data_IF_032626021537
#
_entry.id   IF_032626021537
#
_cell.length_a   1.000
_cell.length_b   1.000
_cell.length_c   1.000
_cell.angle_alpha   90.00
_cell.angle_beta   90.00
_cell.angle_gamma   90.00
#
_symmetry.space_group_name_H-M   'P 1'
#
loop_
_entity.id
_entity.type
_entity.pdbx_description
1 polymer ?
#
# COMPACT_ATOMS: atom_id res chain seq x y z
N UNK A 1 7.34 -14.99 -9.26
CA UNK A 1 6.05 -14.45 -8.69
C UNK A 1 5.91 -13.82 -9.77
N UNK A 2 4.12 -13.38 -9.67
CA UNK A 2 3.99 -12.45 -10.59
C UNK A 2 4.56 -11.05 -9.92
N UNK A 3 4.97 -9.79 -10.46
CA UNK A 3 5.58 -8.92 -9.74
C UNK A 3 4.92 -7.33 -10.30
N UNK A 4 4.48 -6.58 -9.31
CA UNK A 4 4.14 -5.35 -9.69
C UNK A 4 5.32 -3.80 -9.89
N UNK A 5 5.64 -3.44 -10.98
CA UNK A 5 6.68 -2.58 -10.71
C UNK A 5 6.18 -1.03 -9.91
N UNK A 6 6.65 -0.58 -9.61
CA UNK A 6 5.84 0.81 -9.14
C UNK A 6 7.45 2.16 -8.90
N UNK A 7 7.52 3.07 -9.82
CA UNK A 7 8.40 3.82 -9.30
C UNK A 7 8.19 5.26 -9.06
N UNK A 8 8.78 5.32 -8.07
CA UNK A 8 8.29 6.55 -7.37
C UNK A 8 9.77 7.89 -7.67
N UNK A 9 9.37 9.12 -7.67
CA UNK A 9 9.39 9.53 -8.14
C UNK A 9 9.55 11.30 -7.16
N UNK A 10 10.14 11.73 -6.27
CA UNK A 10 10.00 12.29 -5.31
C UNK A 10 10.29 14.10 -5.80
N UNK A 11 9.78 15.44 -4.88
CA UNK A 11 9.83 16.64 -5.35
C UNK A 11 11.39 16.98 -5.60
N UNK A 12 12.33 16.40 -4.48
CA UNK A 12 13.50 16.74 -4.36
C UNK A 12 14.40 16.12 -5.86
N UNK A 13 13.71 15.03 -6.76
CA UNK A 13 14.40 14.43 -7.86
C UNK A 13 14.80 13.04 -7.86
N UNK A 14 14.40 12.83 -6.26
CA UNK A 14 15.03 11.50 -5.72
C UNK A 14 14.25 10.70 -6.42
N UNK A 15 14.93 9.39 -6.82
CA UNK A 15 14.00 8.06 -7.82
C UNK A 15 14.07 6.99 -7.30
N UNK A 16 13.18 6.03 -6.84
CA UNK A 16 13.03 4.73 -6.34
C UNK A 16 12.24 3.88 -7.42
N UNK A 17 12.77 2.67 -7.27
CA UNK A 17 12.03 1.41 -7.76
C UNK A 17 11.40 0.60 -7.04
N UNK A 18 10.24 -0.01 -6.83
CA UNK A 18 9.59 -0.99 -5.53
C UNK A 18 8.81 -2.00 -6.30
N UNK A 19 9.57 -3.01 -6.51
CA UNK A 19 9.07 -4.36 -6.68
C UNK A 19 8.23 -5.10 -5.65
N UNK A 20 7.04 -4.65 -6.08
CA UNK A 20 5.82 -5.88 -5.21
C UNK A 20 5.53 -7.06 -5.98
N UNK A 21 4.66 -7.63 -5.06
CA UNK A 21 4.32 -8.91 -5.25
C UNK A 21 2.49 -9.33 -5.40
N UNK A 22 1.82 -10.00 -6.24
CA UNK A 22 0.36 -9.64 -6.90
C UNK A 22 0.07 -10.62 -5.41
N UNK A 23 -1.04 -9.33 -5.22
CA UNK A 23 -1.86 -9.65 -3.82
C UNK A 23 -2.96 -11.13 -4.09
N UNK A 24 -3.00 -11.68 -4.95
CA UNK A 24 -4.14 -12.81 -5.86
C UNK A 24 -3.37 -13.90 -5.63
N UNK A 25 -2.16 -14.24 -5.29
CA UNK A 25 -1.68 -15.47 -5.33
C UNK A 25 -1.60 -15.76 -3.65
N UNK A 26 -1.88 -14.66 -2.44
CA UNK A 26 -2.27 -14.91 -1.15
C UNK A 26 -3.68 -14.84 -0.91
N UNK A 27 -4.67 -14.58 -1.15
CA UNK A 27 -5.98 -14.72 -1.21
C UNK A 27 -6.63 -15.36 -2.35
N UNK A 28 -7.64 -15.75 -2.55
CA UNK A 28 -8.57 -16.78 -3.67
C UNK A 28 -9.54 -15.53 -4.32
N UNK A 29 -8.38 -14.84 -5.47
CA UNK A 29 -8.75 -12.94 -5.07
C UNK A 29 -8.00 -12.18 -4.97
N UNK A 30 -8.40 -11.22 -5.55
CA UNK A 30 -7.87 -9.69 -4.42
C UNK A 30 -8.93 -9.23 -2.96
N UNK A 31 -8.20 -8.55 -2.32
CA UNK A 31 -8.52 -8.76 -1.26
C UNK A 31 -9.67 -7.14 -1.09
N UNK A 32 -10.86 -7.02 -1.09
CA UNK A 32 -11.62 -5.78 -0.92
C UNK A 32 -11.50 -5.09 0.29
N UNK A 33 -11.00 -4.00 0.33
CA UNK A 33 -11.05 -2.55 1.71
C UNK A 33 -12.31 -2.20 1.67
N UNK A 34 -12.78 -1.97 2.90
CA UNK A 34 -14.21 -1.22 2.73
C UNK A 34 -13.85 -0.42 2.44
N UNK A 35 -14.51 0.77 2.46
CA UNK A 35 -14.80 2.45 2.42
C UNK A 35 -14.90 3.22 3.92
N UNK A 36 -15.52 2.14 4.75
CA UNK A 36 -14.98 3.04 6.16
C UNK A 36 -13.79 2.91 6.71
N UNK A 37 -12.86 2.04 6.20
CA UNK A 37 -10.86 1.99 6.46
C UNK A 37 -10.92 3.23 5.81
N UNK A 38 -10.91 3.38 4.67
CA UNK A 38 -9.95 4.78 4.31
C UNK A 38 -10.57 6.08 4.92
N UNK A 39 -12.13 6.22 5.22
CA UNK A 39 -12.65 7.46 6.45
C UNK A 39 -12.08 7.18 7.62
N UNK A 40 -11.82 6.24 8.49
CA UNK A 40 -11.09 6.18 9.63
C UNK A 40 -9.29 6.67 9.60
N UNK A 41 -8.86 5.88 8.51
CA UNK A 41 -7.58 5.92 8.34
C UNK A 41 -7.28 7.98 8.03
N UNK A 42 -8.18 8.20 7.36
CA UNK A 42 -7.86 10.01 6.66
C UNK A 42 -8.27 10.65 8.01
N UNK A 43 -9.30 10.64 9.08
CA UNK A 43 -9.53 10.76 10.44
C UNK A 43 -8.38 10.36 11.48
N UNK A 44 -7.57 9.52 10.69
CA UNK A 44 -6.10 9.41 11.82
C UNK A 44 -5.07 10.36 11.42
N UNK A 45 -5.09 9.85 9.92
CA UNK A 45 -3.40 10.83 9.11
C UNK A 45 -4.02 12.81 9.24
N UNK A 46 -4.87 12.93 9.72
CA UNK A 46 -5.19 14.12 10.00
C UNK A 46 -4.95 15.06 11.25
N UNK A 47 -4.62 14.09 12.42
CA UNK A 47 -4.45 14.14 14.29
C UNK A 47 -3.10 14.27 14.20
N UNK A 48 -2.63 13.07 14.01
CA UNK A 48 -1.12 11.64 14.05
C UNK A 48 -0.22 12.57 13.00
N UNK A 49 1.31 12.89 14.11
CA UNK A 49 2.16 13.39 13.35
C UNK A 49 3.00 12.31 12.54
N UNK A 50 2.88 10.97 12.70
CA UNK A 50 3.57 9.59 12.51
C UNK A 50 3.28 8.93 10.89
N UNK A 51 2.34 9.86 10.49
CA UNK A 51 1.58 9.57 9.06
C UNK A 51 1.73 10.49 7.96
N UNK A 52 3.63 10.49 7.10
CA UNK A 52 3.78 11.11 5.82
C UNK A 52 2.89 10.79 4.96
N UNK A 53 2.01 11.65 4.24
CA UNK A 53 1.68 12.05 2.98
C UNK A 53 2.12 12.85 2.12
N UNK A 54 2.26 11.38 0.90
CA UNK A 54 3.42 12.76 -0.28
C UNK A 54 2.88 12.12 -1.46
N UNK A 55 3.24 13.38 -2.25
CA UNK A 55 3.08 12.81 -3.93
C UNK A 55 4.22 11.90 -4.35
N UNK A 56 4.40 10.59 -4.80
CA UNK A 56 5.85 10.40 -5.40
C UNK A 56 5.63 9.01 -6.38
N UNK A 57 4.03 8.69 -6.59
CA UNK A 57 3.94 7.20 -7.70
C UNK A 57 3.88 8.24 -8.78
N UNK A 58 4.82 7.59 -9.73
CA UNK A 58 5.35 8.30 -11.08
C UNK A 58 5.04 7.39 -11.72
N UNK A 59 4.89 5.93 -11.98
CA UNK A 59 4.65 4.56 -12.53
C UNK A 59 4.23 3.50 -11.96
N UNK A 60 3.07 3.05 -12.43
CA UNK A 60 2.73 1.62 -12.35
C UNK A 60 2.60 0.74 -13.46
N UNK A 61 3.35 -0.13 -13.51
CA UNK A 61 3.52 -1.70 -14.77
C UNK A 61 2.99 -2.39 -13.89
N UNK A 62 2.08 -3.60 -14.21
CA UNK A 62 1.67 -4.35 -14.20
C UNK A 62 2.34 -5.82 -14.47
N UNK A 63 2.27 -7.21 -13.62
CA UNK A 63 3.11 -7.91 -14.52
C UNK A 63 3.75 -8.76 -15.54
N UNK A 64 2.53 -7.99 -16.29
CA UNK A 64 2.11 -8.55 -18.16
C UNK A 64 3.32 -7.06 -19.22
N UNK A 65 3.57 -6.29 -18.01
CA UNK A 65 4.44 -4.86 -18.67
C UNK A 65 3.27 -3.81 -19.43
N UNK A 66 1.81 -4.01 -18.99
CA UNK A 66 1.35 -3.29 -18.95
C UNK A 66 1.30 -2.21 -18.30
N UNK A 67 0.79 -0.72 -18.98
CA UNK A 67 0.72 0.66 -17.88
C UNK A 67 -0.38 0.52 -17.35
N UNK A 68 -0.61 1.03 -15.72
CA UNK A 68 -1.58 1.47 -14.85
C UNK A 68 -1.48 2.22 -14.10
N UNK A 69 -0.53 3.25 -14.55
CA UNK A 69 -0.40 4.81 -14.24
C UNK A 69 -1.56 5.31 -13.63
N UNK A 70 -2.29 5.51 -14.48
CA UNK A 70 -3.66 6.45 -14.63
C UNK A 70 -4.56 5.59 -13.40
N UNK A 71 -4.26 4.79 -12.83
CA UNK A 71 -5.55 4.14 -11.79
C UNK A 71 -5.15 4.90 -10.54
N UNK A 72 -6.32 4.95 -9.76
CA UNK A 72 -5.91 6.18 -8.45
C UNK A 72 -5.88 5.16 -7.56
N UNK A 73 -3.88 5.05 -7.61
CA UNK A 73 -3.27 4.51 -6.30
C UNK A 73 -3.28 5.07 -5.57
N UNK A 74 -2.78 3.94 -4.32
CA UNK A 74 -2.24 4.38 -2.99
C UNK A 74 -1.40 3.30 -2.61
N UNK A 75 -0.75 4.02 -1.97
CA UNK A 75 0.75 3.24 -1.78
C UNK A 75 1.11 3.42 -0.27
N UNK A 76 0.85 2.14 0.61
CA UNK A 76 1.26 2.66 2.14
C UNK A 76 2.67 1.75 2.09
N UNK A 77 3.39 2.66 3.02
CA UNK A 77 4.89 1.68 3.59
C UNK A 77 4.71 2.34 5.02
N UNK A 78 4.67 1.11 5.68
CA UNK A 78 5.03 1.45 7.23
C UNK A 78 5.71 0.27 7.41
N UNK A 79 6.86 0.93 8.48
CA UNK A 79 7.41 0.24 9.32
C UNK A 79 7.21 0.01 11.02
N UNK A 80 7.11 -0.92 11.26
CA UNK A 80 6.81 -1.11 12.75
C UNK A 80 8.21 -1.00 13.76
N UNK A 81 7.92 -1.06 14.58
CA UNK A 81 9.40 -0.03 15.43
C UNK A 81 9.65 -0.84 16.35
N UNK A 82 9.00 -1.85 17.05
CA UNK A 82 9.74 -3.21 17.42
C UNK A 82 10.22 -4.20 17.35
N UNK A 83 9.74 -4.80 16.36
CA UNK A 83 10.04 -5.89 15.57
C UNK A 83 11.06 -5.42 14.05
N UNK A 84 10.91 -4.24 13.55
CA UNK A 84 11.77 -3.60 12.75
C UNK A 84 10.84 -4.33 11.38
N UNK A 85 9.84 -4.53 11.29
CA UNK A 85 9.15 -5.42 10.37
C UNK A 85 8.43 -4.08 9.58
N UNK A 86 8.68 -4.59 7.59
CA UNK A 86 8.36 -3.54 7.11
C UNK A 86 7.43 -4.06 6.14
N UNK A 87 6.14 -3.37 5.66
CA UNK A 87 5.11 -3.44 4.87
C UNK A 87 4.81 -2.77 3.71
N UNK A 88 4.86 -3.02 2.40
CA UNK A 88 4.14 -2.30 1.36
C UNK A 88 3.07 -2.78 0.42
N UNK A 89 1.69 -1.91 0.78
CA UNK A 89 0.32 -2.07 0.32
C UNK A 89 0.45 -1.24 -0.47
N UNK A 90 0.21 -1.96 -1.72
CA UNK A 90 -0.31 -1.15 -2.86
C UNK A 90 -2.21 -1.31 -3.37
N UNK A 91 -2.48 -0.16 -3.00
CA UNK A 91 -3.98 -0.35 -3.30
C UNK A 91 -4.69 0.70 -4.43
N UNK A 92 -5.63 0.03 -5.00
CA UNK A 92 -6.35 0.47 -6.06
C UNK A 92 -7.59 0.73 -6.09
N UNK A 93 -7.65 2.28 -5.51
CA UNK A 93 -9.21 2.93 -5.32
C UNK A 93 -10.23 2.37 -6.49
N UNK A 94 -11.10 2.12 -5.85
CA UNK A 94 -12.88 1.63 -6.68
C UNK A 94 -13.39 3.36 -6.71
N UNK A 95 -14.44 3.12 -7.64
CA UNK A 95 -15.14 4.75 -7.89
C UNK A 95 -16.20 4.57 -6.71
N UNK A 96 -16.94 3.72 -5.99
CA UNK A 96 -17.78 3.40 -4.37
C UNK A 96 -16.79 3.96 -3.37
N UNK A 97 -15.36 4.52 -3.68
CA UNK A 97 -14.47 4.37 -2.41
C UNK A 97 -14.05 3.83 -1.69
N UNK A 98 -14.41 2.39 -1.74
CA UNK A 98 -13.50 1.16 -1.56
C UNK A 98 -12.04 0.97 -2.47
N UNK A 99 -11.47 0.09 -1.57
CA UNK A 99 -10.04 -0.40 -2.14
C UNK A 99 -9.82 -2.01 -2.57
N UNK A 100 -8.74 -1.98 -3.28
CA UNK A 100 -8.44 -3.37 -3.47
C UNK A 100 -6.85 -3.43 -3.51
N UNK A 101 -6.59 -4.36 -2.77
CA UNK A 101 -4.81 -4.78 -2.18
C UNK A 101 -4.65 -5.54 -3.50
N UNK A 102 -3.77 -4.62 -4.10
CA UNK A 102 -3.04 -5.21 -5.48
C UNK A 102 -2.16 -6.43 -5.87
N UNK A 103 -0.97 -5.48 -4.42
CA UNK A 103 0.28 -6.09 -4.21
C UNK A 103 0.96 -5.78 -3.00
N UNK A 104 1.80 -6.63 -2.47
CA UNK A 104 2.19 -6.69 -1.71
C UNK A 104 3.66 -6.63 -1.52
N UNK A 105 4.97 -5.84 -0.43
CA UNK A 105 5.72 -5.95 -0.12
C UNK A 105 6.32 -5.54 1.32
N UNK A 106 7.94 -5.52 1.70
CA UNK A 106 8.78 -5.89 0.50
C UNK A 106 8.93 -7.71 -0.08
N UNK A 107 9.82 -7.78 -0.45
CA UNK A 107 9.93 -9.55 -1.44
C UNK A 107 10.25 -10.26 0.40
N UNK A 108 10.55 -10.04 1.16
CA UNK A 108 10.58 -10.53 2.54
C UNK A 108 8.82 -10.64 3.19
N UNK A 109 8.43 -9.77 3.09
CA UNK A 109 7.13 -9.67 3.73
C UNK A 109 6.38 -10.62 2.98
N UNK A 110 6.57 -10.97 1.19
CA UNK A 110 5.62 -11.29 0.28
C UNK A 110 6.20 -12.37 0.37
N UNK A 111 7.57 -13.08 0.59
CA UNK A 111 7.41 -14.76 1.11
C UNK A 111 6.95 -15.40 1.49
N UNK A 112 6.83 -14.28 3.09
CA UNK A 112 6.41 -14.97 4.39
C UNK A 112 4.98 -15.71 4.09
N UNK A 113 4.37 -14.45 3.95
CA UNK A 113 3.22 -14.93 3.53
C UNK A 113 2.74 -15.87 1.97
N UNK A 114 3.56 -16.40 1.70
CA UNK A 114 3.37 -17.09 0.49
C UNK A 114 3.51 -18.75 1.29
N UNK A 115 4.02 -19.04 2.03
CA UNK A 115 4.31 -19.94 2.61
C UNK A 115 3.33 -20.39 3.64
N UNK A 116 2.89 -19.28 4.06
CA UNK A 116 1.80 -18.94 5.48
C UNK A 116 0.08 -19.46 4.78
N UNK A 117 -0.26 -20.55 5.63
CA UNK A 117 -1.46 -20.58 5.44
C UNK A 117 -2.39 -19.64 5.90
N UNK A 118 -1.75 -18.84 6.81
CA UNK A 118 -2.94 -17.56 7.39
C UNK A 118 -2.16 -16.22 7.04
N UNK A 119 -1.80 -16.66 5.48
CA UNK A 119 -1.25 -15.60 4.85
C UNK A 119 -2.23 -14.05 5.18
N UNK A 120 -3.58 -14.35 4.99
CA UNK A 120 -4.94 -14.02 4.77
C UNK A 120 -5.08 -12.93 6.09
N UNK A 121 -5.20 -13.63 6.99
CA UNK A 121 -5.29 -13.22 8.33
C UNK A 121 -3.92 -12.44 9.18
N UNK A 122 -2.81 -12.04 8.33
CA UNK A 122 -1.92 -11.53 8.27
C UNK A 122 -1.62 -10.54 7.96
N UNK A 123 -2.22 -10.20 6.63
CA UNK A 123 -2.21 -8.86 6.08
C UNK A 123 -3.45 -8.11 6.83
N UNK A 124 -4.52 -8.76 7.31
CA UNK A 124 -5.96 -8.17 7.82
C UNK A 124 -5.69 -7.45 9.07
N UNK A 125 -4.51 -8.39 9.50
CA UNK A 125 -3.81 -7.77 10.71
C UNK A 125 -3.00 -6.57 10.94
N UNK A 126 -2.51 -6.69 9.58
CA UNK A 126 -1.43 -4.92 9.52
C UNK A 126 -2.45 -4.31 8.86
N UNK A 127 -3.65 -4.29 8.33
CA UNK A 127 -4.78 -3.27 8.07
C UNK A 127 -5.03 -2.83 9.13
N UNK A 128 -5.50 -3.57 9.95
CA UNK A 128 -5.98 -3.05 11.17
C UNK A 128 -5.21 -2.23 12.23
N UNK A 129 -4.01 -2.69 12.11
CA UNK A 129 -2.84 -2.83 12.87
C UNK A 129 -2.36 -0.95 12.85
N UNK A 130 -2.38 -0.39 11.86
CA UNK A 130 -2.05 1.03 10.83
C UNK A 130 -3.22 1.82 11.11
N UNK A 131 -4.76 1.02 11.57
CA UNK A 131 -5.17 2.47 11.85
C UNK A 131 -5.84 2.06 13.61
N UNK A 132 -5.14 1.34 14.73
CA UNK A 132 -5.39 1.16 16.02
C UNK A 132 -4.04 1.31 16.83
N UNK A 133 -2.78 1.16 16.54
CA UNK A 133 -1.60 1.03 17.18
C UNK A 133 -0.94 2.24 16.18
N UNK A 134 -1.09 3.15 16.06
CA UNK A 134 -0.63 4.31 15.08
C UNK A 134 1.32 4.73 15.65
N UNK A 135 1.36 4.61 16.64
CA UNK A 135 2.56 5.05 17.59
C UNK A 135 3.71 3.93 17.53
N UNK A 136 3.38 2.74 16.96
CA UNK A 136 3.75 1.51 16.39
C UNK A 136 4.29 1.71 15.44
N UNK A 137 3.91 2.53 14.34
CA UNK A 137 4.15 2.09 12.93
C UNK A 137 4.97 4.22 12.73
N UNK A 138 6.09 3.98 12.05
CA UNK A 138 6.40 4.99 11.18
C UNK A 138 5.79 4.59 9.65
N UNK A 139 4.43 5.45 9.18
CA UNK A 139 3.37 5.51 8.17
C UNK A 139 3.75 6.21 7.43
N UNK A 140 4.18 5.90 5.74
CA UNK A 140 4.52 6.82 4.46
C UNK A 140 3.13 6.31 3.61
N UNK A 141 2.69 7.07 3.15
CA UNK A 141 1.41 7.31 2.57
C UNK A 141 1.53 7.98 0.93
N UNK A 142 1.66 7.37 0.02
CA UNK A 142 2.60 7.96 -1.63
C UNK A 142 1.29 8.09 -2.28
N UNK A 143 0.82 8.94 -2.93
CA UNK A 143 -0.01 9.17 -3.94
C UNK A 143 0.23 8.93 -5.54
N UNK A 144 -0.28 9.14 -6.68
CA UNK A 144 -0.07 9.55 -7.92
C UNK A 144 0.55 10.96 -8.11
N UNK A 145 1.66 11.20 -8.46
CA UNK A 145 1.82 12.79 -9.10
C UNK A 145 0.52 13.25 -9.96
N UNK A 146 -0.29 12.53 -10.61
CA UNK A 146 -0.92 12.92 -11.56
C UNK A 146 -1.98 13.55 -11.03
N UNK A 147 -2.39 12.96 -9.37
CA UNK A 147 -4.02 13.41 -8.49
C UNK A 147 -3.85 14.48 -8.52
N UNK A 148 -4.33 15.69 -8.47
CA UNK A 148 -4.90 16.55 -7.84
C UNK A 148 -5.40 16.64 -6.24
N UNK A 149 -4.89 17.64 -5.27
CA UNK A 149 -5.11 17.31 -4.24
C UNK A 149 -6.50 16.54 -4.58
N UNK A 150 -7.41 15.79 -3.60
CA UNK A 150 -8.77 15.17 -3.43
C UNK A 150 -8.46 13.76 -2.53
N UNK A 151 -9.26 13.64 -1.47
CA UNK A 151 -9.13 12.69 -0.73
C UNK A 151 -8.49 11.71 -0.70
N UNK A 152 -7.84 10.94 0.51
CA UNK A 152 -8.04 9.64 0.17
C UNK A 152 -9.26 8.64 0.41
#
# INVERSE_FOLDING_TARGET
MKEWSVILKFNDGTKNKLNLYDANRYFDGYLRIKRSYFNTLNEIINKETEYDIGKAIEKVESPNGKDWTLNPWILIIAKENEMNKTFWLLIKREKDLSGILIAIGPKLFAKYNNTNSEAKREVMRVFNYLTVYLEKFQCSILLPNHILKGNL
#
